data_IF_721258013519
#
_entry.id   IF_721258013519
#
_cell.length_a   1.000
_cell.length_b   1.000
_cell.length_c   1.000
_cell.angle_alpha   90.00
_cell.angle_beta   90.00
_cell.angle_gamma   90.00
#
_symmetry.space_group_name_H-M   'P 1'
#
loop_
_entity.id
_entity.type
_entity.pdbx_description
1 polymer ?
#
# COMPACT_ATOMS: atom_id res chain seq x y z
N UNK A 1 -16.37 14.10 -1.23
CA UNK A 1 -15.26 13.15 -1.92
C UNK A 1 -14.75 12.05 -0.77
N UNK A 2 -14.59 11.19 -1.22
CA UNK A 2 -13.97 9.99 -0.50
C UNK A 2 -12.11 10.22 -0.09
N UNK A 3 -12.17 10.17 1.02
CA UNK A 3 -10.50 10.62 1.08
C UNK A 3 -9.93 9.26 1.70
N UNK A 4 -8.75 9.66 1.42
CA UNK A 4 -8.07 8.29 1.48
C UNK A 4 -8.09 7.67 3.15
N UNK A 5 -8.27 8.15 4.35
CA UNK A 5 -8.80 7.71 5.44
C UNK A 5 -9.89 6.83 5.28
N UNK A 6 -10.78 7.30 4.57
CA UNK A 6 -11.94 6.67 5.10
C UNK A 6 -11.87 5.09 4.17
N UNK A 7 -10.81 4.44 3.34
CA UNK A 7 -10.03 3.43 3.27
C UNK A 7 -9.88 2.31 4.17
N UNK A 8 -10.68 1.06 4.07
CA UNK A 8 -9.80 0.18 5.02
C UNK A 8 -8.44 0.06 5.64
N UNK A 9 -7.45 -0.08 6.67
CA UNK A 9 -6.34 0.24 6.86
C UNK A 9 -5.75 1.03 6.43
N UNK A 10 -5.78 2.55 6.39
CA UNK A 10 -5.28 3.25 5.59
C UNK A 10 -5.40 4.54 6.84
N UNK A 11 -4.64 5.00 8.05
CA UNK A 11 -4.40 5.81 8.68
C UNK A 11 -4.00 7.03 8.58
N UNK A 12 -4.10 8.12 9.35
CA UNK A 12 -3.62 9.53 8.83
C UNK A 12 -2.19 9.82 8.19
N UNK A 13 -1.29 8.63 8.83
CA UNK A 13 0.17 8.94 8.45
C UNK A 13 -0.02 7.77 7.10
N UNK A 14 -0.50 7.05 7.01
CA UNK A 14 -0.91 6.10 5.56
C UNK A 14 -0.88 7.29 4.32
N UNK A 15 -1.98 7.96 4.43
CA UNK A 15 -2.67 8.72 3.91
C UNK A 15 -1.48 9.65 3.27
N UNK A 16 -0.71 10.45 4.45
CA UNK A 16 0.13 11.20 4.31
C UNK A 16 0.71 11.32 3.51
N UNK A 17 1.54 9.54 3.45
CA UNK A 17 2.73 9.86 3.19
C UNK A 17 1.89 9.22 1.18
N UNK A 18 1.05 8.44 0.94
CA UNK A 18 0.35 8.50 -0.36
C UNK A 18 0.17 9.64 -1.02
N UNK A 19 -0.31 10.74 -0.15
CA UNK A 19 -0.25 12.43 -0.95
C UNK A 19 1.06 12.81 -1.34
N UNK A 20 1.86 11.94 -0.30
CA UNK A 20 3.46 12.83 -0.92
C UNK A 20 3.78 12.07 -1.61
N UNK A 21 3.26 11.17 -2.37
CA UNK A 21 4.20 10.28 -3.36
C UNK A 21 3.11 10.37 -4.22
N UNK A 22 2.27 11.37 -4.47
CA UNK A 22 1.17 11.33 -5.56
C UNK A 22 -0.13 10.75 -5.75
N UNK A 23 -0.50 9.98 -4.47
CA UNK A 23 -1.70 9.20 -4.82
C UNK A 23 -2.59 10.09 -3.45
N UNK A 24 -3.22 11.08 -4.15
CA UNK A 24 -3.98 12.31 -3.43
C UNK A 24 -5.40 11.90 -2.82
N UNK A 25 -6.29 10.96 -3.62
CA UNK A 25 -7.42 10.33 -3.92
C UNK A 25 -7.41 9.02 -3.41
N UNK A 26 -8.33 8.34 -2.89
CA UNK A 26 -8.88 6.96 -3.32
C UNK A 26 -8.75 6.07 -4.44
N UNK A 27 -9.38 7.18 -5.57
CA UNK A 27 -9.39 6.42 -7.13
C UNK A 27 -7.66 7.04 -7.17
N UNK A 28 -7.16 7.06 -7.27
CA UNK A 28 -5.71 7.31 -7.25
C UNK A 28 -4.71 6.09 -7.11
N UNK A 29 -5.30 5.66 -6.17
CA UNK A 29 -4.61 4.22 -5.28
C UNK A 29 -5.58 2.85 -5.80
N UNK A 30 -6.70 3.05 -6.88
CA UNK A 30 -7.45 2.13 -6.97
C UNK A 30 -6.82 1.93 -8.24
N UNK A 31 -6.36 2.97 -9.26
CA UNK A 31 -6.20 3.05 -10.43
C UNK A 31 -4.43 2.38 -10.32
N UNK A 32 -3.78 2.75 -9.74
CA UNK A 32 -2.35 2.37 -9.58
C UNK A 32 -2.41 0.70 -9.34
N UNK A 33 -3.03 0.87 -7.90
CA UNK A 33 -3.15 -1.04 -6.96
C UNK A 33 -1.63 -0.85 -6.32
N UNK A 34 -1.87 -1.77 -5.21
CA UNK A 34 -1.19 -1.81 -4.01
C UNK A 34 0.56 -1.76 -4.12
N UNK A 35 1.01 -2.56 -5.38
CA UNK A 35 2.42 -2.86 -5.59
C UNK A 35 3.00 -1.49 -6.11
N UNK A 36 2.35 -0.84 -7.02
CA UNK A 36 2.62 0.56 -7.66
C UNK A 36 2.62 1.93 -6.44
N UNK A 37 1.51 1.34 -5.50
CA UNK A 37 1.49 2.12 -4.25
C UNK A 37 2.89 2.19 -3.34
N UNK A 38 3.14 0.95 -3.37
CA UNK A 38 4.11 1.13 -2.29
C UNK A 38 5.47 1.03 -3.01
N UNK A 39 5.59 0.67 -4.15
CA UNK A 39 7.02 1.23 -4.58
C UNK A 39 7.03 2.50 -4.37
N UNK A 40 6.56 3.43 -4.61
CA UNK A 40 6.40 4.75 -4.99
C UNK A 40 6.33 4.92 -3.25
N UNK A 41 6.24 4.29 -2.61
CA UNK A 41 6.34 4.89 -0.80
C UNK A 41 7.77 4.61 -0.44
N UNK A 42 8.29 3.31 -1.11
CA UNK A 42 9.81 3.28 -0.72
C UNK A 42 10.78 4.76 -1.55
N UNK A 43 10.50 5.35 -2.50
CA UNK A 43 10.91 7.06 -2.61
C UNK A 43 11.17 8.12 -1.34
N UNK A 44 10.69 7.95 -0.82
CA UNK A 44 10.01 8.55 0.46
C UNK A 44 10.39 7.91 2.03
N UNK A 45 10.47 6.98 1.79
CA UNK A 45 10.85 5.55 3.13
C UNK A 45 11.29 4.26 2.52
N UNK A 46 12.36 4.42 2.43
CA UNK A 46 12.83 3.19 1.73
C UNK A 46 12.61 1.79 2.76
N UNK A 47 12.19 2.08 4.41
CA UNK A 47 12.11 0.73 4.88
C UNK A 47 10.51 0.97 5.23
N UNK A 48 9.80 1.42 4.18
CA UNK A 48 8.31 0.82 4.02
C UNK A 48 8.14 -0.70 4.03
N UNK A 49 7.75 -1.54 5.57
CA UNK A 49 7.28 -2.72 5.75
C UNK A 49 6.23 -3.60 4.68
N UNK A 50 5.93 -4.90 4.86
CA UNK A 50 5.04 -5.61 4.30
C UNK A 50 3.92 -5.64 4.76
N UNK A 51 3.22 -5.22 6.00
CA UNK A 51 2.38 -4.66 6.58
C UNK A 51 1.94 -3.46 5.89
N UNK A 52 2.35 -2.85 5.25
CA UNK A 52 1.94 -1.35 4.25
C UNK A 52 1.19 -2.08 3.12
N UNK A 53 1.96 -2.85 2.19
CA UNK A 53 1.90 -3.41 1.51
C UNK A 53 0.25 -3.96 1.26
N UNK A 54 0.22 -5.20 2.47
CA UNK A 54 -0.77 -5.76 2.86
C UNK A 54 -1.99 -4.62 3.13
N UNK A 55 -2.10 -3.58 3.75
CA UNK A 55 -2.72 -2.37 3.97
C UNK A 55 -3.49 -2.01 2.97
N UNK A 56 -2.32 -1.73 1.49
CA UNK A 56 -2.24 -1.10 0.63
C UNK A 56 -3.52 -1.87 -0.88
N UNK A 57 -3.17 -3.39 -0.14
CA UNK A 57 -4.02 -4.28 -0.93
C UNK A 57 -5.56 -4.73 -0.45
N UNK A 58 -5.47 -4.10 0.82
CA UNK A 58 -6.83 -4.25 1.20
C UNK A 58 -7.69 -2.98 1.40
N UNK A 59 -6.96 -1.85 1.25
CA UNK A 59 -7.55 -0.93 0.58
C UNK A 59 -8.26 -0.55 -1.18
N UNK A 60 -7.38 -1.42 -1.18
CA UNK A 60 -7.79 -1.41 -2.92
C UNK A 60 -8.93 -2.04 -3.09
N UNK A 61 -9.09 -3.47 -2.58
CA UNK A 61 -10.09 -4.60 -2.54
C UNK A 61 -11.02 -4.02 -1.48
N UNK A 62 -10.90 -2.91 -0.82
CA UNK A 62 -12.48 -2.37 0.30
C UNK A 62 -12.20 -3.53 1.42
N UNK A 63 -11.26 -4.33 1.54
CA UNK A 63 -11.54 -5.38 2.64
C UNK A 63 -10.60 -5.04 4.03
N UNK A 64 -10.74 -5.19 4.94
CA UNK A 64 -9.49 -5.49 6.25
C UNK A 64 -8.25 -6.37 5.51
N UNK A 65 -7.30 -5.99 6.21
CA UNK A 65 -6.11 -6.61 5.39
C UNK A 65 -6.09 -8.06 6.02
N UNK A 66 -6.92 -8.69 7.30
CA UNK A 66 -6.95 -9.57 7.76
C UNK A 66 -7.89 -10.52 7.35
N UNK A 67 -8.61 -10.04 6.35
CA UNK A 67 -8.95 -10.99 5.50
C UNK A 67 -8.63 -10.72 3.70
N UNK A 68 -7.74 -10.39 3.59
CA UNK A 68 -6.76 -10.82 2.11
C UNK A 68 -6.83 -12.56 2.28
N UNK A 69 -6.74 -12.97 0.66
CA UNK A 69 -7.06 -13.96 0.48
C UNK A 69 -5.13 -14.69 0.80
N UNK A 70 -5.49 -16.15 1.51
CA UNK A 70 -3.39 -16.32 2.07
C UNK A 70 -2.61 -16.43 0.85
N UNK A 71 -3.25 -16.80 -0.06
CA UNK A 71 -2.63 -16.98 -1.74
C UNK A 71 -2.23 -15.27 -2.01
N UNK A 72 -2.80 -14.41 -2.41
CA UNK A 72 -2.60 -12.77 -2.06
C UNK A 72 -1.48 -12.37 -1.34
N UNK A 73 -1.53 -12.98 -0.25
CA UNK A 73 -0.51 -12.39 0.76
C UNK A 73 1.19 -12.98 0.66
N UNK A 74 0.47 -13.88 0.13
CA UNK A 74 2.03 -15.01 -0.46
C UNK A 74 2.75 -14.21 -1.71
N UNK A 75 1.78 -13.56 -3.10
CA UNK A 75 2.14 -13.26 -4.11
C UNK A 75 3.07 -11.72 -3.76
N UNK A 76 2.02 -10.78 -2.69
CA UNK A 76 2.80 -9.44 -2.46
C UNK A 76 3.97 -9.98 -1.12
N UNK A 77 4.25 -10.58 -0.49
CA UNK A 77 5.39 -11.12 0.65
C UNK A 77 6.84 -11.36 -0.65
N UNK A 78 6.34 -12.04 -2.20
CA UNK A 78 7.16 -12.17 -3.00
C UNK A 78 7.58 -11.09 -4.02
N UNK A 79 6.98 -10.51 -3.87
CA UNK A 79 6.68 -9.24 -4.66
C UNK A 79 7.67 -8.12 -3.98
N UNK A 80 7.32 -7.95 -2.57
CA UNK A 80 7.97 -7.21 -1.49
C UNK A 80 10.04 -7.13 -1.43
N UNK A 81 9.94 -9.23 -1.22
CA UNK A 81 11.07 -9.58 -1.44
C UNK A 81 11.98 -9.43 -2.71
N UNK A 82 11.34 -9.50 -3.54
CA UNK A 82 12.03 -8.76 -5.10
C UNK A 82 12.14 -7.36 -5.11
N UNK A 83 11.58 -6.10 -4.38
CA UNK A 83 11.50 -5.53 -4.53
C UNK A 83 12.05 -4.18 -3.60
N UNK A 84 11.88 -5.36 -2.73
CA UNK A 84 12.96 -4.21 -1.41
C UNK A 84 14.39 -3.94 -1.86
N UNK A 85 14.46 -2.13 -1.37
CA UNK A 85 16.25 -2.12 -1.54
C UNK A 85 17.07 -2.64 -1.07
N UNK A 86 18.03 -2.79 -1.02
CA UNK A 86 19.35 -3.96 -1.36
C UNK A 86 19.49 -2.84 0.45
N UNK A 87 19.77 -3.97 1.80
CA UNK A 87 20.02 -3.24 2.74
C UNK A 87 21.35 -2.35 2.56
N UNK A 88 20.86 -1.32 2.87
CA UNK A 88 22.35 -0.07 2.95
C UNK A 88 23.27 -0.71 3.91
#
# INVERSE_FOLDING_TARGET
MANLTDLPNIGPHAAQQLTEVGIAAPEDLLAIGAEQAWLKLQTIDPGVCLHMLYGLEGAVQGIPKKLLDPARKQELKEFARANQPASA
#
